data_IF_860472048440
#
_entry.id   IF_860472048440
#
_cell.length_a   1.000
_cell.length_b   1.000
_cell.length_c   1.000
_cell.angle_alpha   90.00
_cell.angle_beta   90.00
_cell.angle_gamma   90.00
#
_symmetry.space_group_name_H-M   'P 1'
#
loop_
_entity.id
_entity.type
_entity.pdbx_description
1 polymer ?
#
# COMPACT_ATOMS: atom_id res chain seq x y z
N UNK A 1 3.08 -13.85 -5.52
CA UNK A 1 2.00 -12.94 -5.35
C UNK A 1 2.99 -11.53 -5.45
N UNK A 2 2.13 -10.41 -6.26
CA UNK A 2 2.82 -9.30 -5.94
C UNK A 2 2.31 -8.19 -4.71
N UNK A 3 3.19 -7.22 -4.92
CA UNK A 3 3.20 -6.84 -3.33
C UNK A 3 3.18 -5.19 -4.09
N UNK A 4 2.30 -4.52 -3.04
CA UNK A 4 1.77 -2.86 -3.14
C UNK A 4 2.41 -2.21 -1.99
N UNK A 5 2.58 -1.19 -2.36
CA UNK A 5 2.73 -0.18 -1.26
C UNK A 5 1.74 0.96 -1.25
N UNK A 6 0.88 1.17 0.03
CA UNK A 6 -0.16 2.38 -0.28
C UNK A 6 0.23 3.00 0.53
N UNK A 7 0.02 4.24 0.17
CA UNK A 7 0.11 5.81 0.77
C UNK A 7 -1.19 6.28 0.52
N UNK A 8 -1.66 6.66 2.13
CA UNK A 8 -2.88 6.83 2.40
C UNK A 8 -2.78 8.29 3.57
N UNK A 9 -3.90 8.70 3.59
CA UNK A 9 -3.70 9.93 4.83
C UNK A 9 -5.15 9.37 5.38
N UNK A 10 -5.35 9.97 6.71
CA UNK A 10 -6.19 9.76 7.09
C UNK A 10 -7.66 10.99 6.99
N UNK A 11 -8.97 10.75 6.96
CA UNK A 11 -9.98 11.76 6.94
C UNK A 11 -10.43 12.50 7.60
N UNK A 12 -10.53 12.46 9.41
CA UNK A 12 -10.79 12.70 10.24
C UNK A 12 -9.50 13.48 10.85
N UNK A 13 -9.71 14.04 12.08
CA UNK A 13 -8.47 14.06 12.93
C UNK A 13 -8.13 12.94 13.95
N UNK A 14 -6.98 13.46 13.85
CA UNK A 14 -5.48 14.11 13.94
C UNK A 14 -5.18 13.39 12.73
N UNK A 15 -5.56 14.24 11.78
CA UNK A 15 -4.79 14.47 10.20
C UNK A 15 -3.84 13.55 10.18
N UNK A 16 -2.93 12.51 9.62
CA UNK A 16 -1.54 12.38 9.31
C UNK A 16 -1.58 11.37 8.51
N UNK A 17 -0.47 10.83 8.04
CA UNK A 17 -0.49 10.46 6.43
C UNK A 17 0.47 8.86 6.75
N UNK A 18 1.09 7.83 6.33
CA UNK A 18 1.32 6.78 6.53
C UNK A 18 1.06 5.60 4.77
N UNK A 19 1.85 4.68 5.21
CA UNK A 19 2.28 3.75 4.29
C UNK A 19 1.79 2.48 4.69
N UNK A 20 1.53 1.39 3.76
CA UNK A 20 1.71 0.05 4.51
C UNK A 20 1.68 -1.22 3.34
N UNK A 21 2.28 -1.97 3.48
CA UNK A 21 2.51 -2.86 2.10
C UNK A 21 1.69 -4.51 2.26
N UNK A 22 0.97 -4.39 1.38
CA UNK A 22 0.08 -5.64 1.02
C UNK A 22 0.44 -6.49 0.01
N UNK A 23 0.02 -7.55 -0.14
CA UNK A 23 0.25 -8.52 -1.05
C UNK A 23 -1.02 -8.88 -1.29
N UNK A 24 -0.96 -9.08 -2.85
CA UNK A 24 -2.45 -9.28 -3.64
C UNK A 24 -2.35 -10.04 -4.98
N UNK A 25 -3.11 -10.31 -5.43
CA UNK A 25 -3.32 -10.83 -7.22
C UNK A 25 -2.91 -9.18 -8.01
N UNK A 26 -3.71 -8.15 -7.65
CA UNK A 26 -4.24 -7.19 -8.02
C UNK A 26 -4.63 -5.45 -7.22
N UNK A 27 -4.63 -4.93 -8.04
CA UNK A 27 -5.21 -3.46 -7.45
C UNK A 27 -6.32 -3.53 -6.30
N UNK A 28 -7.34 -4.12 -6.85
CA UNK A 28 -8.76 -4.27 -6.60
C UNK A 28 -8.54 -4.83 -5.57
N UNK A 29 -7.40 -5.84 -4.77
CA UNK A 29 -7.75 -6.38 -3.72
C UNK A 29 -6.96 -5.61 -2.57
N UNK A 30 -5.73 -5.33 -3.15
CA UNK A 30 -5.51 -4.48 -2.49
C UNK A 30 -6.70 -2.73 -1.70
N UNK A 31 -6.91 -2.57 -2.54
CA UNK A 31 -7.77 -1.53 -2.11
C UNK A 31 -8.99 -2.47 -1.15
N UNK A 32 -9.48 -3.03 -1.25
CA UNK A 32 -10.52 -3.42 -0.58
C UNK A 32 -9.60 -4.42 0.91
N UNK A 33 -8.66 -4.69 0.95
CA UNK A 33 -7.96 -4.97 2.18
C UNK A 33 -7.76 -3.89 3.19
N UNK A 34 -6.77 -2.29 2.00
CA UNK A 34 -6.90 -1.44 2.98
C UNK A 34 -8.20 -0.58 3.73
N UNK A 35 -9.42 -0.79 2.83
CA UNK A 35 -10.42 -0.20 2.82
C UNK A 35 -10.90 -0.79 4.47
N UNK A 36 -10.72 -2.18 4.10
CA UNK A 36 -11.07 -2.72 5.19
C UNK A 36 -10.73 -2.83 6.57
N UNK A 37 -9.47 -2.26 6.71
CA UNK A 37 -8.49 -1.85 7.96
C UNK A 37 -8.83 -0.64 8.23
N UNK A 38 -8.97 0.24 7.36
CA UNK A 38 -8.78 1.65 7.76
C UNK A 38 -10.21 2.22 7.01
N UNK A 39 -11.16 2.50 7.94
CA UNK A 39 -12.26 2.96 7.57
C UNK A 39 -12.41 4.60 7.40
N UNK A 40 -11.51 5.18 8.13
CA UNK A 40 -11.36 6.63 8.09
C UNK A 40 -9.81 7.14 6.95
N UNK A 41 -9.83 6.60 5.99
CA UNK A 41 -8.70 7.02 5.02
C UNK A 41 -8.28 7.08 4.05
N UNK A 42 -7.60 7.67 3.11
CA UNK A 42 -7.76 8.07 1.41
C UNK A 42 -6.82 7.34 1.27
N UNK A 43 -6.73 6.31 -0.07
CA UNK A 43 -5.55 6.04 -0.59
C UNK A 43 -4.99 7.43 -1.48
N UNK A 44 -4.11 7.49 -1.60
CA UNK A 44 -3.73 8.70 -2.76
C UNK A 44 -2.27 8.32 -3.62
N UNK A 45 -2.16 7.33 -3.32
CA UNK A 45 -0.77 6.45 -3.89
C UNK A 45 -0.64 5.03 -3.48
N UNK A 46 -0.89 4.46 -4.66
CA UNK A 46 -1.05 3.02 -4.79
C UNK A 46 0.36 2.54 -5.73
N UNK A 47 1.40 1.98 -5.14
CA UNK A 47 3.06 1.67 -6.21
C UNK A 47 3.23 -0.07 -6.09
N UNK A 48 3.17 -0.39 -6.63
CA UNK A 48 3.69 -1.78 -6.88
C UNK A 48 5.32 -2.16 -6.47
N UNK A 49 5.65 -3.10 -5.36
CA UNK A 49 6.82 -3.14 -5.14
C UNK A 49 7.68 -3.97 -6.29
N UNK A 50 8.07 -3.91 -6.96
CA UNK A 50 9.21 -5.00 -7.96
C UNK A 50 10.18 -5.99 -7.13
N UNK A 51 9.39 -6.46 -6.60
CA UNK A 51 10.75 -7.37 -5.70
C UNK A 51 11.74 -7.65 -6.74
N UNK A 52 13.36 -7.12 -6.64
CA UNK A 52 14.47 -7.58 -7.42
C UNK A 52 15.37 -7.95 -7.07
N UNK A 53 15.44 -9.67 -7.25
CA UNK A 53 16.61 -10.15 -6.77
C UNK A 53 18.04 -9.45 -7.16
N UNK A 54 17.56 -9.40 -8.29
CA UNK A 54 18.82 -8.65 -8.75
C UNK A 54 19.48 -7.49 -7.60
N UNK A 55 18.58 -6.85 -7.68
CA UNK A 55 19.12 -5.48 -6.62
C UNK A 55 19.41 -6.12 -5.52
N UNK A 56 19.19 -7.07 -4.76
CA UNK A 56 19.85 -8.07 -3.53
C UNK A 56 21.36 -8.07 -4.06
N UNK A 57 21.36 -8.57 -4.93
CA UNK A 57 23.30 -8.98 -5.42
C UNK A 57 23.93 -7.87 -5.54
N UNK A 58 23.30 -6.10 -6.04
CA UNK A 58 24.21 -5.27 -6.77
C UNK A 58 25.09 -4.69 -5.22
N UNK A 59 24.72 -5.23 -4.03
CA UNK A 59 24.96 -4.64 -2.75
C UNK A 59 26.40 -4.97 -3.05
#
# INVERSE_FOLDING_TARGET
>A
MRQFEVDYETTIPPWHTGHEKYEAEDLDTVRRKFHSKHEAARIFKVSEILYNEYNLRAK
#
